data_IF_158007293472
#
_entry.id   IF_158007293472
#
_cell.length_a   1.000
_cell.length_b   1.000
_cell.length_c   1.000
_cell.angle_alpha   90.00
_cell.angle_beta   90.00
_cell.angle_gamma   90.00
#
_symmetry.space_group_name_H-M   'P 1'
#
loop_
_entity.id
_entity.type
_entity.pdbx_description
1 polymer ?
#
# COMPACT_ATOMS: atom_id res chain seq x y z
N UNK A 1 1.80 71.81 5.58
CA UNK A 1 0.86 71.23 6.19
C UNK A 1 -0.53 70.47 5.60
N UNK A 2 -0.22 68.84 4.78
CA UNK A 2 0.19 68.33 5.21
C UNK A 2 0.17 66.96 4.06
N UNK A 3 1.79 66.40 3.10
CA UNK A 3 1.73 66.40 2.22
C UNK A 3 2.07 64.48 2.57
N UNK A 4 2.75 64.73 4.42
CA UNK A 4 3.17 63.25 4.41
C UNK A 4 2.65 62.31 5.37
N UNK A 5 1.63 62.63 4.67
CA UNK A 5 0.46 61.37 5.74
C UNK A 5 -0.46 60.27 4.61
N UNK A 6 -0.19 60.77 3.22
CA UNK A 6 -1.34 60.28 1.98
C UNK A 6 -0.52 58.71 1.92
N UNK A 7 0.37 58.44 2.41
CA UNK A 7 0.88 56.78 1.95
C UNK A 7 1.32 55.91 2.57
N UNK A 8 1.41 56.29 4.24
CA UNK A 8 1.64 55.65 5.41
C UNK A 8 0.93 53.92 5.00
N UNK A 9 0.06 54.31 4.43
CA UNK A 9 -1.16 52.62 4.65
C UNK A 9 -0.16 52.06 3.28
N UNK A 10 0.22 52.48 2.96
CA UNK A 10 1.22 51.06 1.80
C UNK A 10 2.52 50.65 2.27
N UNK A 11 2.73 51.49 3.00
CA UNK A 11 4.36 51.27 4.18
C UNK A 11 3.56 49.57 4.78
N UNK A 12 2.63 49.89 5.23
CA UNK A 12 1.83 48.80 6.41
C UNK A 12 1.15 47.93 5.48
N UNK A 13 0.94 48.17 4.47
CA UNK A 13 0.19 47.12 3.37
C UNK A 13 1.33 46.49 3.32
N UNK A 14 2.54 46.58 2.40
CA UNK A 14 3.64 45.78 2.22
C UNK A 14 4.54 45.28 3.26
N UNK A 15 4.63 46.03 4.57
CA UNK A 15 5.17 45.03 5.36
C UNK A 15 3.90 43.78 5.54
N UNK A 16 2.69 43.81 5.80
CA UNK A 16 1.26 42.71 5.91
C UNK A 16 2.06 42.05 4.83
N UNK A 17 1.73 42.52 3.60
CA UNK A 17 2.46 41.44 2.64
C UNK A 17 3.44 40.79 2.29
N UNK A 18 4.68 41.10 2.69
CA UNK A 18 5.93 40.79 3.19
C UNK A 18 5.72 39.60 4.19
N UNK A 19 5.08 39.57 5.31
CA UNK A 19 5.09 39.02 6.42
C UNK A 19 3.88 37.65 6.54
N UNK A 20 3.18 37.40 5.30
CA UNK A 20 2.52 36.93 4.38
C UNK A 20 3.22 35.84 3.40
N UNK A 21 4.18 36.40 2.28
CA UNK A 21 4.44 35.65 1.83
C UNK A 21 5.56 34.85 2.43
N UNK A 22 6.76 35.62 3.79
CA UNK A 22 7.22 34.70 4.39
C UNK A 22 6.75 34.01 5.36
N UNK A 23 5.33 33.80 5.74
CA UNK A 23 4.54 32.55 6.19
C UNK A 23 4.73 31.60 5.15
N UNK A 24 3.87 31.88 3.99
CA UNK A 24 3.92 30.53 2.86
C UNK A 24 5.06 29.93 2.58
N UNK A 25 6.18 30.83 2.12
CA UNK A 25 7.61 30.27 1.68
C UNK A 25 8.15 29.46 3.31
N UNK A 26 7.88 29.85 4.55
CA UNK A 26 8.21 28.72 6.01
C UNK A 26 7.06 27.98 5.79
N UNK A 27 6.14 27.95 5.74
CA UNK A 27 5.22 26.93 5.72
C UNK A 27 5.29 25.90 4.91
N UNK A 28 5.92 26.04 3.31
CA UNK A 28 5.87 25.15 2.07
C UNK A 28 7.16 24.78 2.61
N UNK A 29 8.05 25.13 3.56
CA UNK A 29 9.59 24.60 3.52
C UNK A 29 9.28 23.64 4.04
N UNK A 30 8.65 23.95 5.05
CA UNK A 30 8.18 23.01 6.34
C UNK A 30 7.56 21.88 6.01
N UNK A 31 6.52 22.14 5.19
CA UNK A 31 5.85 21.42 4.81
C UNK A 31 6.19 19.85 3.57
N UNK A 32 7.45 20.43 2.66
CA UNK A 32 8.29 19.83 2.29
C UNK A 32 9.44 18.86 2.43
N UNK A 33 9.80 19.22 3.75
CA UNK A 33 11.21 18.97 4.64
C UNK A 33 9.97 17.62 5.46
N UNK A 34 8.98 18.06 5.90
CA UNK A 34 8.28 17.02 6.67
C UNK A 34 7.94 15.50 5.28
N UNK A 35 7.46 15.87 4.58
CA UNK A 35 6.81 15.11 3.42
C UNK A 35 8.08 14.44 3.22
N UNK A 36 9.05 15.12 3.01
CA UNK A 36 10.60 14.24 2.55
C UNK A 36 11.19 13.25 3.01
N UNK A 37 11.28 13.64 4.98
CA UNK A 37 11.83 12.59 5.84
C UNK A 37 10.48 11.67 6.33
N UNK A 38 9.43 11.54 5.46
CA UNK A 38 8.35 10.48 5.97
C UNK A 38 8.64 9.59 4.60
N UNK A 39 9.15 10.11 3.60
CA UNK A 39 9.52 9.02 2.23
C UNK A 39 10.59 8.57 2.33
N UNK A 40 11.69 9.39 3.17
CA UNK A 40 12.81 8.85 3.18
C UNK A 40 12.91 7.57 4.36
N UNK A 41 12.21 7.76 5.33
CA UNK A 41 12.06 6.56 6.01
C UNK A 41 10.76 5.29 5.34
N UNK A 42 10.17 5.81 4.79
CA UNK A 42 9.83 4.56 3.90
C UNK A 42 10.00 3.73 2.70
N UNK A 43 10.93 4.66 2.24
CA UNK A 43 11.85 3.98 1.07
C UNK A 43 13.01 3.10 1.60
N UNK A 44 13.86 3.93 3.08
CA UNK A 44 14.91 2.79 3.52
C UNK A 44 14.35 1.65 4.25
N UNK A 45 12.66 1.53 4.75
CA UNK A 45 12.19 0.43 5.18
C UNK A 45 11.92 -0.64 3.90
N UNK A 46 11.26 -0.38 3.23
CA UNK A 46 11.60 -0.60 2.12
C UNK A 46 12.47 -1.45 1.40
N UNK A 47 13.45 -0.65 1.44
CA UNK A 47 14.97 -1.33 0.53
C UNK A 47 15.24 -2.57 2.11
N UNK A 48 15.33 -2.31 2.88
CA UNK A 48 15.78 -3.53 4.42
C UNK A 48 14.33 -4.64 3.83
N UNK A 49 12.94 -4.44 3.85
CA UNK A 49 12.16 -5.29 3.52
C UNK A 49 12.39 -6.35 2.30
N UNK A 50 12.84 -5.61 1.29
CA UNK A 50 12.90 -6.13 -0.22
C UNK A 50 14.81 -6.90 -0.12
N UNK A 51 15.56 -6.58 0.97
CA UNK A 51 16.82 -7.13 1.12
C UNK A 51 16.21 -8.83 1.77
N UNK A 52 15.45 -8.62 3.18
CA UNK A 52 15.05 -9.86 3.46
C UNK A 52 14.37 -10.75 2.54
N UNK A 53 13.25 -10.21 1.89
CA UNK A 53 12.60 -10.95 0.81
C UNK A 53 13.21 -11.37 0.01
N UNK A 54 13.81 -11.34 -0.78
CA UNK A 54 15.29 -11.48 -1.42
C UNK A 54 16.33 -12.46 -0.91
N UNK A 55 15.82 -12.39 0.12
CA UNK A 55 17.26 -13.56 0.86
C UNK A 55 16.22 -15.18 1.75
N UNK A 56 14.61 -14.65 1.48
CA UNK A 56 14.28 -16.13 2.48
C UNK A 56 13.37 -16.11 1.56
N UNK A 57 12.83 -15.96 0.31
CA UNK A 57 12.09 -15.96 -0.66
C UNK A 57 12.71 -17.10 -2.09
N UNK A 58 12.00 -18.12 -2.40
CA UNK A 58 12.26 -18.67 -3.20
C UNK A 58 12.59 -17.69 -4.62
N UNK A 59 13.64 -18.47 -5.26
CA UNK A 59 13.71 -17.80 -6.37
C UNK A 59 12.73 -17.72 -7.60
N UNK A 60 11.91 -18.30 -7.51
CA UNK A 60 10.68 -18.08 -8.52
C UNK A 60 9.62 -17.26 -8.12
N UNK A 61 9.70 -16.26 -6.82
CA UNK A 61 9.12 -15.23 -6.68
C UNK A 61 9.68 -13.70 -7.14
N UNK A 62 9.41 -12.78 -7.87
CA UNK A 62 10.23 -11.50 -8.19
C UNK A 62 10.01 -10.66 -7.39
N UNK A 63 10.61 -9.85 -6.77
CA UNK A 63 10.25 -8.89 -5.94
C UNK A 63 10.67 -7.63 -6.07
N UNK A 64 9.95 -6.57 -6.50
CA UNK A 64 10.57 -5.38 -6.82
C UNK A 64 10.47 -4.37 -6.02
N UNK A 65 10.98 -3.58 -5.92
CA UNK A 65 11.12 -2.29 -5.15
C UNK A 65 10.69 -0.99 -5.82
N UNK A 66 9.48 -0.49 -5.50
CA UNK A 66 8.83 0.78 -6.15
C UNK A 66 9.31 2.04 -5.35
N UNK A 67 10.36 2.01 -4.44
CA UNK A 67 10.45 3.33 -3.49
C UNK A 67 9.21 3.18 -2.37
N UNK A 68 8.91 4.69 -2.37
CA UNK A 68 7.59 5.20 -1.63
C UNK A 68 6.62 4.48 -1.73
N UNK A 69 6.36 3.91 -3.09
CA UNK A 69 5.06 3.18 -3.64
C UNK A 69 4.87 1.94 -2.70
N UNK A 70 6.05 1.37 -2.39
CA UNK A 70 5.98 0.27 -1.60
C UNK A 70 6.96 -1.08 -2.49
N UNK A 71 6.86 -2.24 -1.77
CA UNK A 71 7.26 -3.48 -2.82
C UNK A 71 6.31 -4.34 -3.37
N UNK A 72 6.50 -4.52 -4.62
CA UNK A 72 5.55 -5.56 -5.48
C UNK A 72 6.33 -6.91 -5.10
N UNK A 73 5.32 -7.50 -4.96
CA UNK A 73 5.71 -9.33 -5.06
C UNK A 73 5.00 -9.97 -5.90
N UNK A 74 5.46 -10.55 -6.83
CA UNK A 74 5.08 -11.23 -8.12
C UNK A 74 4.94 -12.67 -7.63
N UNK A 75 3.61 -13.35 -7.82
CA UNK A 75 3.52 -14.63 -7.62
C UNK A 75 3.48 -15.01 -9.05
N UNK A 76 4.43 -16.37 -8.87
CA UNK A 76 4.81 -17.29 -9.76
C UNK A 76 2.85 -17.82 -10.54
N UNK A 77 3.06 -17.81 -11.31
CA UNK A 77 1.84 -18.60 -11.96
C UNK A 77 1.59 -20.45 -11.69
N UNK A 78 2.87 -20.77 -11.89
CA UNK A 78 2.87 -22.43 -11.76
C UNK A 78 4.10 -22.28 -11.13
N UNK A 79 4.65 -23.21 -10.23
CA UNK A 79 5.81 -23.38 -8.85
C UNK A 79 6.09 -24.87 -9.06
N UNK A 80 7.02 -25.77 -9.54
CA UNK A 80 6.93 -27.21 -9.74
C UNK A 80 6.71 -28.42 -10.80
N UNK A 81 5.42 -27.32 -11.73
CA UNK A 81 4.21 -28.11 -12.02
C UNK A 81 2.58 -27.91 -11.52
N UNK A 82 2.97 -27.18 -10.54
CA UNK A 82 2.00 -26.98 -9.56
C UNK A 82 1.55 -25.42 -9.55
N UNK A 83 0.20 -25.27 -10.85
CA UNK A 83 -0.61 -24.10 -11.04
C UNK A 83 -1.01 -23.28 -9.91
N UNK A 84 -0.57 -22.00 -9.87
CA UNK A 84 -1.78 -20.91 -8.84
C UNK A 84 -2.78 -21.07 -8.63
N UNK A 85 -3.19 -21.03 -10.15
CA UNK A 85 -4.83 -21.43 -10.91
C UNK A 85 -4.87 -22.18 -12.12
N UNK A 86 -5.59 -22.75 -11.59
CA UNK A 86 -6.50 -23.58 -12.94
C UNK A 86 -7.23 -22.96 -13.70
N UNK A 87 -6.76 -23.36 -15.70
CA UNK A 87 -7.25 -22.43 -16.05
C UNK A 87 -9.04 -22.06 -16.56
N UNK A 88 -9.12 -21.06 -16.53
CA UNK A 88 -10.91 -20.59 -16.44
C UNK A 88 -11.30 -20.57 -15.16
N UNK A 89 -10.30 -20.50 -13.63
CA UNK A 89 -10.65 -20.72 -12.26
C UNK A 89 -10.10 -19.76 -11.94
N UNK A 90 -11.24 -19.33 -10.45
CA UNK A 90 -10.22 -18.21 -9.12
C UNK A 90 -9.66 -18.97 -7.95
N UNK A 91 -10.23 -20.07 -8.08
CA UNK A 91 -9.61 -20.72 -6.53
C UNK A 91 -7.95 -21.02 -6.78
N UNK A 92 -7.65 -20.94 -5.63
CA UNK A 92 -6.50 -21.37 -5.27
C UNK A 92 -6.04 -23.01 -5.56
N UNK A 93 -4.98 -23.29 -6.39
CA UNK A 93 -4.84 -24.46 -6.10
C UNK A 93 -4.70 -24.97 -4.91
N UNK A 94 -5.14 -26.42 -4.31
CA UNK A 94 -4.84 -26.62 -2.85
C UNK A 94 -3.52 -26.90 -2.91
N UNK A 95 -2.72 -27.55 -3.53
CA UNK A 95 -1.05 -27.81 -3.55
C UNK A 95 -0.03 -26.67 -3.71
N UNK A 96 -1.05 -25.35 -4.13
CA UNK A 96 -0.26 -24.14 -4.31
C UNK A 96 0.04 -23.47 -2.86
N UNK A 97 -1.12 -23.74 -1.86
CA UNK A 97 -1.48 -22.89 -0.62
C UNK A 97 -0.20 -22.91 0.14
N UNK A 98 0.79 -23.67 0.21
CA UNK A 98 2.33 -23.86 1.03
C UNK A 98 3.29 -22.87 0.87
N UNK A 99 3.06 -22.21 -0.77
CA UNK A 99 3.84 -21.77 -1.09
C UNK A 99 3.20 -20.16 -0.49
N UNK A 100 1.84 -19.69 -0.85
CA UNK A 100 1.63 -19.02 -0.39
C UNK A 100 1.55 -18.19 1.12
N UNK A 101 1.44 -19.44 2.16
CA UNK A 101 1.85 -19.79 3.59
C UNK A 101 2.74 -19.36 3.69
N UNK A 102 3.90 -19.78 2.85
CA UNK A 102 5.33 -19.25 3.25
C UNK A 102 5.54 -18.08 2.98
N UNK A 103 5.00 -17.50 2.06
CA UNK A 103 5.08 -15.77 1.54
C UNK A 103 4.92 -15.45 2.73
N UNK A 104 3.53 -15.58 3.32
CA UNK A 104 2.44 -14.60 4.38
C UNK A 104 3.56 -15.02 5.31
N UNK A 105 4.14 -16.20 6.20
CA UNK A 105 4.65 -16.42 7.27
C UNK A 105 6.22 -15.03 7.14
N UNK A 106 6.99 -15.05 5.92
CA UNK A 106 7.77 -14.24 5.55
C UNK A 106 7.51 -12.66 5.65
N UNK A 107 6.39 -12.13 4.88
CA UNK A 107 5.85 -11.17 5.38
C UNK A 107 5.60 -10.89 6.98
N UNK A 108 5.11 -11.56 7.36
CA UNK A 108 4.72 -11.18 8.42
C UNK A 108 5.94 -11.29 9.58
N UNK A 109 6.78 -12.12 9.21
CA UNK A 109 8.25 -11.97 10.44
C UNK A 109 8.96 -10.93 9.67
N UNK A 110 8.95 -10.44 8.10
CA UNK A 110 9.39 -8.78 8.05
C UNK A 110 9.06 -7.60 8.37
N UNK A 111 7.33 -7.99 8.82
CA UNK A 111 6.77 -6.79 8.85
C UNK A 111 6.81 -6.70 10.42
N UNK A 112 7.73 -7.68 11.55
CA UNK A 112 8.04 -7.19 12.38
C UNK A 112 9.14 -5.80 12.66
N UNK A 113 9.50 -5.86 11.47
CA UNK A 113 10.47 -4.45 11.33
C UNK A 113 9.10 -3.10 12.33
N UNK A 114 8.13 -3.30 12.85
CA UNK A 114 7.52 -2.31 13.74
C UNK A 114 8.23 -2.14 14.76
N UNK A 115 9.44 -2.86 14.82
CA UNK A 115 10.28 -2.16 15.95
C UNK A 115 11.34 -1.15 16.01
N UNK A 116 11.61 -1.07 14.38
CA UNK A 116 12.10 0.14 13.78
C UNK A 116 11.49 1.05 13.52
N UNK A 117 9.84 1.06 13.35
CA UNK A 117 9.01 1.76 13.22
C UNK A 117 8.63 2.33 15.03
N UNK A 118 8.91 1.82 15.83
CA UNK A 118 8.81 2.00 17.41
C UNK A 118 9.46 2.77 17.73
N UNK A 119 10.73 3.42 17.34
CA UNK A 119 11.61 4.49 17.19
C UNK A 119 10.79 5.81 17.02
N UNK A 120 10.25 5.84 15.65
CA UNK A 120 9.29 6.75 14.95
C UNK A 120 8.28 7.09 15.52
N UNK A 121 7.54 5.78 16.05
CA UNK A 121 5.94 5.71 16.37
C UNK A 121 5.75 7.33 17.24
N UNK A 122 6.70 7.30 18.60
CA UNK A 122 6.00 8.91 19.22
C UNK A 122 5.92 10.03 18.49
N UNK A 123 6.72 10.06 17.56
CA UNK A 123 7.09 11.86 17.39
C UNK A 123 6.26 11.71 15.71
N UNK A 124 5.44 10.74 15.21
CA UNK A 124 4.59 10.52 14.35
C UNK A 124 2.89 10.51 15.08
N UNK A 125 3.00 9.64 16.17
CA UNK A 125 1.82 10.14 16.98
C UNK A 125 1.74 11.54 17.45
N UNK A 126 2.75 12.08 17.90
CA UNK A 126 2.90 13.39 18.80
C UNK A 126 2.53 14.27 17.39
N UNK A 127 2.36 14.35 16.26
CA UNK A 127 2.03 14.74 15.00
C UNK A 127 0.22 14.53 14.94
N UNK A 128 0.06 13.71 15.61
CA UNK A 128 -1.51 13.14 14.93
C UNK A 128 -1.11 12.30 13.53
N UNK A 129 -0.18 11.68 13.41
CA UNK A 129 0.25 11.01 12.35
C UNK A 129 -0.41 9.27 13.20
N UNK A 130 -0.87 8.06 12.22
CA UNK A 130 -0.08 6.79 12.39
C UNK A 130 -0.02 6.34 10.95
N UNK A 131 1.16 5.21 10.63
CA UNK A 131 1.23 4.72 10.13
C UNK A 131 0.62 3.49 9.80
N UNK A 132 0.27 3.35 8.59
CA UNK A 132 -0.76 1.81 8.61
C UNK A 132 0.37 1.06 7.11
N UNK A 133 0.12 -0.31 7.21
CA UNK A 133 0.81 -1.08 6.32
C UNK A 133 -0.78 -1.44 5.53
N UNK A 134 -0.64 -1.67 4.33
CA UNK A 134 -1.69 -2.13 3.48
C UNK A 134 -1.15 -2.97 2.55
N UNK A 135 -1.73 -4.21 1.88
CA UNK A 135 -1.70 -4.34 0.92
C UNK A 135 -2.56 -4.45 -0.28
N UNK A 136 -2.23 -4.42 -1.47
CA UNK A 136 -3.09 -4.60 -2.57
C UNK A 136 -3.00 -5.58 -3.49
N UNK A 137 -3.93 -6.49 -3.56
CA UNK A 137 -3.69 -7.81 -4.73
C UNK A 137 -4.76 -7.66 -5.54
N UNK A 138 -3.57 -7.74 -7.01
CA UNK A 138 -3.89 -7.22 -8.33
C UNK A 138 -3.95 -8.74 -9.12
N UNK A 139 -5.07 -8.92 -9.68
CA UNK A 139 -4.97 -10.10 -10.40
C UNK A 139 -4.73 -9.73 -11.73
N UNK A 140 -4.16 -10.41 -12.57
CA UNK A 140 -3.96 -10.35 -14.44
C UNK A 140 -4.51 -12.09 -15.22
N UNK A 141 -4.54 -11.64 -15.88
CA UNK A 141 -4.85 -13.05 -17.10
C UNK A 141 -4.04 -12.78 -18.60
N UNK A 142 -3.86 -13.48 -19.07
CA UNK A 142 -3.05 -13.41 -20.70
C UNK A 142 -4.25 -12.85 -21.40
N UNK A 143 -4.13 -13.00 -23.02
CA UNK A 143 -4.80 -12.31 -23.53
C UNK A 143 -6.47 -13.28 -24.11
N UNK A 144 -5.95 -14.24 -23.56
CA UNK A 144 -6.96 -15.26 -24.31
C UNK A 144 -7.96 -15.24 -24.10
N UNK A 145 -9.21 -15.35 -24.80
CA UNK A 145 -10.66 -14.88 -24.35
C UNK A 145 -11.18 -13.26 -24.69
N UNK A 146 -12.18 -13.19 -23.99
CA UNK A 146 -12.97 -12.15 -24.23
C UNK A 146 -12.63 -11.14 -22.42
N UNK A 147 -12.27 -9.69 -22.82
CA UNK A 147 -11.91 -8.83 -22.26
C UNK A 147 -12.49 -8.83 -21.06
N UNK A 148 -14.45 -9.28 -21.17
CA UNK A 148 -14.66 -8.97 -19.59
C UNK A 148 -15.00 -9.81 -19.01
N UNK A 149 -14.78 -11.26 -19.59
CA UNK A 149 -14.44 -12.19 -18.85
C UNK A 149 -12.75 -12.34 -18.30
N UNK A 150 -12.43 -11.95 -18.72
CA UNK A 150 -10.43 -11.37 -18.43
C UNK A 150 -11.14 -10.81 -16.93
N UNK A 151 -10.92 -9.43 -17.22
CA UNK A 151 -11.52 -8.35 -16.07
C UNK A 151 -12.53 -9.31 -14.47
N UNK A 152 -13.27 -9.84 -15.23
CA UNK A 152 -13.99 -10.11 -14.16
C UNK A 152 -13.21 -11.58 -13.18
N UNK A 153 -12.69 -12.75 -14.12
CA UNK A 153 -11.69 -13.38 -13.92
C UNK A 153 -10.67 -12.94 -12.96
N UNK A 154 -9.85 -12.15 -13.49
CA UNK A 154 -8.59 -10.98 -12.75
C UNK A 154 -8.98 -10.74 -11.22
N UNK A 155 -10.11 -9.93 -10.95
CA UNK A 155 -10.64 -9.66 -9.85
C UNK A 155 -11.01 -10.75 -8.98
N UNK A 156 -11.77 -11.87 -9.50
CA UNK A 156 -12.36 -12.82 -8.30
C UNK A 156 -10.63 -13.34 -7.69
N UNK A 157 -9.43 -13.72 -9.09
CA UNK A 157 -8.30 -14.25 -8.13
C UNK A 157 -7.68 -13.04 -7.55
N UNK A 158 -7.71 -11.75 -7.34
CA UNK A 158 -7.54 -11.11 -6.56
C UNK A 158 -8.22 -11.18 -5.26
N UNK A 159 -9.58 -11.90 -5.43
CA UNK A 159 -10.37 -11.50 -3.96
C UNK A 159 -9.56 -13.03 -3.19
N UNK A 160 -9.58 -14.23 -3.98
CA UNK A 160 -9.21 -15.30 -3.64
C UNK A 160 -8.01 -15.07 -2.99
N UNK A 161 -7.03 -14.82 -3.23
CA UNK A 161 -5.65 -14.45 -3.05
C UNK A 161 -6.08 -13.57 -1.65
N UNK A 162 -6.37 -12.31 -1.71
CA UNK A 162 -6.96 -11.30 -0.33
C UNK A 162 -7.53 -12.62 1.10
N UNK A 163 -8.56 -13.22 0.21
CA UNK A 163 -9.27 -14.13 1.44
C UNK A 163 -8.64 -15.09 2.29
N UNK A 164 -7.71 -15.96 1.15
CA UNK A 164 -6.80 -16.35 1.53
C UNK A 164 -5.26 -15.80 2.73
N UNK A 165 -4.57 -14.91 1.86
CA UNK A 165 -4.03 -14.06 2.88
C UNK A 165 -5.05 -13.45 4.67
N UNK A 166 -6.13 -12.58 4.32
CA UNK A 166 -6.51 -12.64 5.39
C UNK A 166 -6.98 -14.05 6.49
N UNK A 167 -7.29 -14.90 6.00
CA UNK A 167 -7.73 -16.08 6.74
C UNK A 167 -6.30 -16.55 7.41
N UNK A 168 -5.10 -16.83 6.69
CA UNK A 168 -4.23 -17.82 6.97
C UNK A 168 -3.48 -16.46 7.43
N UNK A 169 -2.98 -15.61 7.64
CA UNK A 169 -2.02 -14.45 8.47
C UNK A 169 -2.57 -14.16 9.55
N UNK A 170 -1.69 -12.89 9.75
CA UNK A 170 -1.96 -11.90 10.77
C UNK A 170 -2.41 -10.78 10.45
N UNK A 171 -3.01 -11.29 9.36
CA UNK A 171 -3.16 -9.32 8.54
C UNK A 171 -4.78 -8.87 8.75
N UNK A 172 -5.27 -8.08 9.32
CA UNK A 172 -6.50 -7.68 9.46
C UNK A 172 -7.15 -7.44 7.68
N UNK A 173 -7.79 -7.82 7.45
CA UNK A 173 -8.85 -7.50 6.30
C UNK A 173 -9.26 -5.79 5.83
N UNK A 174 -9.02 -5.30 6.50
CA UNK A 174 -8.80 -3.69 6.43
C UNK A 174 -7.36 -3.33 6.16
N UNK A 175 -6.62 -3.99 5.86
CA UNK A 175 -5.21 -3.63 5.54
C UNK A 175 -5.70 -3.77 3.96
N UNK A 176 -6.24 -4.70 3.49
CA UNK A 176 -6.31 -5.17 1.82
C UNK A 176 -7.39 -4.46 1.34
N UNK A 177 -6.56 -4.00 -0.08
CA UNK A 177 -7.68 -3.71 -1.35
C UNK A 177 -6.77 -4.97 -2.39
N UNK A 178 -8.50 -4.99 -3.12
CA UNK A 178 -7.84 -5.25 -4.56
C UNK A 178 -8.49 -5.05 -6.41
N UNK A 179 -8.02 -5.43 -6.76
CA UNK A 179 -7.27 -4.94 -8.00
C UNK A 179 -7.91 -6.24 -9.45
N UNK A 180 -8.64 -6.12 -10.14
CA UNK A 180 -8.46 -6.74 -11.55
C UNK A 180 -8.00 -5.78 -12.48
N UNK A 181 -7.24 -6.07 -13.76
CA UNK A 181 -7.09 -5.85 -14.51
C UNK A 181 -6.92 -6.54 -16.06
N UNK A 182 -7.51 -7.66 -15.76
CA UNK A 182 -7.71 -8.70 -16.94
C UNK A 182 -6.42 -9.05 -17.63
N UNK A 183 -6.42 -8.42 -18.71
CA UNK A 183 -4.88 -8.38 -19.94
C UNK A 183 -4.34 -7.32 -20.07
N UNK A 184 -5.23 -5.88 -19.77
CA UNK A 184 -4.78 -4.60 -19.76
C UNK A 184 -3.20 -4.42 -19.17
N UNK A 185 -2.66 -5.36 -18.71
CA UNK A 185 -1.30 -4.76 -18.08
C UNK A 185 -0.28 -6.20 -18.27
N UNK A 186 0.36 -6.44 -19.85
CA UNK A 186 0.75 -7.99 -19.95
C UNK A 186 2.72 -7.03 -18.58
N UNK A 187 2.79 -8.71 -18.46
CA UNK A 187 4.42 -8.35 -18.16
C UNK A 187 5.46 -8.56 -19.08
N UNK A 188 4.59 -9.66 -20.01
CA UNK A 188 5.34 -10.03 -21.20
C UNK A 188 4.39 -9.63 -22.40
N UNK A 189 5.34 -9.19 -23.45
CA UNK A 189 4.81 -8.34 -24.50
C UNK A 189 4.52 -9.94 -25.42
N UNK A 190 4.59 -11.43 -25.44
CA UNK A 190 3.85 -11.95 -25.85
C UNK A 190 2.50 -12.28 -24.88
N UNK A 191 1.30 -11.94 -25.46
CA UNK A 191 -0.02 -11.72 -24.37
C UNK A 191 -0.55 -13.16 -23.87
N UNK A 192 -0.34 -13.89 -24.86
CA UNK A 192 -0.46 -15.50 -24.39
C UNK A 192 0.01 -16.13 -23.48
N UNK A 193 1.43 -15.46 -23.28
CA UNK A 193 2.31 -16.63 -22.43
C UNK A 193 1.41 -16.74 -20.97
N UNK A 194 2.22 -17.73 -20.17
CA UNK A 194 1.24 -18.15 -18.86
C UNK A 194 1.66 -17.01 -17.52
N UNK A 195 2.99 -16.16 -17.57
CA UNK A 195 3.64 -15.15 -16.88
C UNK A 195 2.42 -14.16 -16.86
N UNK A 196 1.63 -13.92 -17.89
CA UNK A 196 0.21 -12.86 -18.14
C UNK A 196 -0.69 -13.13 -17.09
N UNK A 197 -0.86 -14.76 -16.58
CA UNK A 197 -1.55 -15.03 -15.50
C UNK A 197 -1.34 -15.30 -14.14
N UNK A 198 -0.92 -13.76 -13.66
CA UNK A 198 -0.46 -13.91 -12.09
C UNK A 198 -0.93 -12.89 -11.54
N UNK A 199 -1.08 -13.21 -10.06
CA UNK A 199 -1.09 -12.08 -9.45
C UNK A 199 0.04 -11.40 -8.44
N UNK A 200 -0.14 -9.91 -8.43
CA UNK A 200 0.59 -9.18 -7.25
C UNK A 200 0.35 -8.94 -6.47
N UNK A 201 1.17 -9.05 -5.09
CA UNK A 201 0.59 -8.53 -3.78
C UNK A 201 1.66 -7.26 -3.52
N UNK A 202 0.72 -6.44 -3.36
CA UNK A 202 1.97 -4.62 -3.03
C UNK A 202 1.99 -4.51 -1.83
N UNK A 203 2.51 -4.52 -0.99
CA UNK A 203 2.62 -3.78 -0.06
C UNK A 203 3.38 -2.43 0.40
N UNK A 204 2.78 -1.98 0.77
CA UNK A 204 3.02 -0.17 1.17
C UNK A 204 2.72 -0.11 2.51
N UNK A 205 3.62 1.68 3.22
CA UNK A 205 2.80 1.94 4.22
C UNK A 205 1.99 3.16 3.85
N UNK A 206 1.34 3.67 4.46
CA UNK A 206 0.77 4.69 4.41
C UNK A 206 0.51 6.17 5.65
N UNK A 207 0.92 7.03 5.97
CA UNK A 207 1.11 7.33 7.13
C UNK A 207 -0.56 8.49 7.27
N UNK A 208 -1.47 8.00 7.87
CA UNK A 208 -2.73 8.68 8.20
C UNK A 208 -2.90 9.36 9.39
N UNK A 209 -3.48 10.24 8.32
CA UNK A 209 -4.06 11.77 9.79
C UNK A 209 -4.88 10.97 10.54
N UNK A 210 -4.73 11.06 12.18
CA UNK A 210 -5.80 10.68 13.03
C UNK A 210 -7.00 10.98 13.05
N UNK A 211 -7.28 12.17 12.50
CA UNK A 211 -8.80 12.56 12.33
C UNK A 211 -9.78 11.18 11.40
N UNK A 212 -9.22 10.66 10.68
CA UNK A 212 -9.96 9.63 9.62
C UNK A 212 -9.94 8.34 11.00
N UNK A 213 -9.26 8.13 11.82
CA UNK A 213 -9.23 7.25 12.53
C UNK A 213 -10.22 6.76 13.71
N UNK A 214 -9.94 8.17 14.15
CA UNK A 214 -11.36 8.17 15.13
C UNK A 214 -12.77 8.20 14.59
N UNK A 215 -13.18 8.98 13.43
CA UNK A 215 -14.04 8.53 12.82
C UNK A 215 -14.86 7.33 12.61
N UNK A 216 -13.48 6.32 12.06
CA UNK A 216 -14.16 5.39 11.67
C UNK A 216 -14.30 4.38 13.06
N UNK A 217 -13.39 4.68 13.72
CA UNK A 217 -14.12 3.58 15.21
C UNK A 217 -14.96 3.94 16.03
N UNK A 218 -15.43 5.27 15.77
CA UNK A 218 -16.76 5.58 16.44
C UNK A 218 -17.99 5.55 15.58
N UNK A 219 -17.76 5.15 14.53
CA UNK A 219 -18.84 4.32 13.55
C UNK A 219 -19.21 3.28 13.99
N UNK A 220 -18.30 2.50 14.04
CA UNK A 220 -17.60 0.98 14.10
C UNK A 220 -18.70 0.66 15.64
N UNK A 221 -18.24 1.73 16.70
CA UNK A 221 -18.82 1.70 18.06
C UNK A 221 -20.67 1.96 18.12
N UNK A 222 -20.93 2.57 16.95
CA UNK A 222 -21.98 2.69 16.98
C UNK A 222 -22.98 1.77 16.15
N UNK A 223 -22.82 0.83 15.66
CA UNK A 223 -22.86 -0.11 14.65
C UNK A 223 -22.99 -1.23 15.63
N UNK A 224 -22.35 -1.45 16.59
CA UNK A 224 -22.73 -2.55 17.03
C UNK A 224 -23.67 -2.52 17.92
N UNK A 225 -25.14 -3.46 17.63
CA UNK A 225 -26.43 -3.54 18.27
C UNK A 225 -26.15 -3.60 19.68
N UNK A 226 -27.16 -3.40 20.71
CA UNK A 226 -27.14 -3.93 22.00
C UNK A 226 -27.81 -5.19 22.21
N UNK A 227 -26.68 -6.13 22.22
CA UNK A 227 -27.21 -7.49 22.26
C UNK A 227 -26.21 -8.76 22.47
N UNK A 228 -25.15 -8.66 21.42
CA UNK A 228 -24.41 -9.44 21.43
C UNK A 228 -23.15 -9.51 23.31
N UNK A 229 -23.04 -10.67 23.87
CA UNK A 229 -22.57 -10.89 24.88
C UNK A 229 -21.37 -11.85 24.80
N UNK A 230 -20.35 -11.27 25.19
CA UNK A 230 -18.53 -11.56 25.56
C UNK A 230 -18.54 -13.30 25.25
#
# INVERSE_FOLDING_TARGET
MDQNNSNNWIVSYVDFMTVIMAFFISFTLIATKVAAASELFIVRTMSKIEKKLNKELSSEYTVQNMGYSGIRIIFPAEINGIPMFNVNQSFINKSFKPYIDTLAQIIVDSTIFYDSYREYEPFYRSKGRSLNMNFRVEGHTDASGDNIKNMNLSLKRAEQTKNYLVNNSKFNEDNFSICGYGESRPVNDILLYDENRRVELILNYTLNNKLNYLKNDSLNLKIKKPGERI
#
